data_IF_421268061244
#
_entry.id   IF_421268061244
#
_cell.length_a   1.000
_cell.length_b   1.000
_cell.length_c   1.000
_cell.angle_alpha   90.00
_cell.angle_beta   90.00
_cell.angle_gamma   90.00
#
_symmetry.space_group_name_H-M   'P 1'
#
loop_
_entity.id
_entity.type
_entity.pdbx_description
1 polymer ?
#
# COMPACT_ATOMS: atom_id res chain seq x y z
N UNK A 1 6.51 4.90 15.82
CA UNK A 1 6.52 5.44 14.19
C UNK A 1 4.69 5.58 14.26
N UNK A 2 4.35 6.19 13.52
CA UNK A 2 3.21 6.12 12.51
C UNK A 2 3.21 5.32 11.60
N UNK A 3 2.04 4.13 11.48
CA UNK A 3 2.72 3.21 10.23
C UNK A 3 1.04 2.86 9.60
N UNK A 4 1.07 3.58 8.33
CA UNK A 4 -0.10 3.90 7.38
C UNK A 4 -0.16 2.53 6.83
N UNK A 5 -1.78 1.74 7.02
CA UNK A 5 -1.87 0.98 5.82
C UNK A 5 -2.85 1.37 5.59
N UNK A 6 -2.62 0.69 3.91
CA UNK A 6 -3.70 1.41 2.83
C UNK A 6 -3.96 0.09 1.55
N UNK A 7 -5.54 -0.05 1.81
CA UNK A 7 -6.29 -1.24 1.15
C UNK A 7 -6.84 -0.68 -0.15
N UNK A 8 -5.73 -1.15 -1.21
CA UNK A 8 -6.27 -1.06 -2.24
C UNK A 8 -7.01 -2.09 -2.87
N UNK A 9 -7.68 -2.89 -2.27
CA UNK A 9 -8.38 -3.87 -2.92
C UNK A 9 -10.46 -3.18 -2.79
N UNK A 10 -11.38 -4.05 -3.68
CA UNK A 10 -12.20 -3.53 -3.20
C UNK A 10 -13.50 -3.85 -2.16
N UNK A 11 -12.69 -4.97 -0.96
CA UNK A 11 -13.90 -5.14 -0.58
C UNK A 11 -13.29 -5.01 1.06
N UNK A 12 -13.39 -4.99 2.08
CA UNK A 12 -12.87 -4.32 3.39
C UNK A 12 -12.95 -5.72 4.19
N UNK A 13 -13.40 -6.69 3.54
CA UNK A 13 -13.64 -8.54 4.37
C UNK A 13 -12.66 -8.72 3.59
N UNK A 14 -12.06 -8.75 2.71
CA UNK A 14 -11.28 -9.52 1.56
C UNK A 14 -9.98 -9.67 2.70
N UNK A 15 -9.19 -10.83 1.51
CA UNK A 15 -7.98 -11.23 1.54
C UNK A 15 -6.52 -10.24 1.83
N UNK A 16 -6.91 -9.32 0.78
CA UNK A 16 -5.58 -8.21 1.39
C UNK A 16 -5.74 -7.18 2.33
N UNK A 17 -7.05 -6.94 2.85
CA UNK A 17 -7.45 -6.45 3.95
C UNK A 17 -7.48 -6.69 5.14
N UNK A 18 -7.62 -7.98 4.99
CA UNK A 18 -7.68 -8.86 6.57
C UNK A 18 -5.77 -8.68 6.74
N UNK A 19 -5.10 -9.29 5.58
CA UNK A 19 -3.42 -9.20 5.94
C UNK A 19 -2.89 -7.83 6.01
N UNK A 20 -3.24 -6.48 5.45
CA UNK A 20 -3.03 -5.40 6.05
C UNK A 20 -3.38 -5.10 7.92
N UNK A 21 -4.56 -5.24 8.20
CA UNK A 21 -5.10 -5.05 9.05
C UNK A 21 -4.09 -5.75 10.36
N UNK A 22 -3.30 -7.18 9.82
CA UNK A 22 -2.72 -8.26 10.52
C UNK A 22 -1.36 -7.55 10.91
N UNK A 23 -1.19 -7.00 9.70
CA UNK A 23 0.45 -6.25 10.28
C UNK A 23 0.42 -4.68 10.91
N UNK A 24 -0.70 -4.41 10.83
CA UNK A 24 -1.02 -3.05 11.34
C UNK A 24 -1.23 -3.29 12.79
N UNK A 25 -1.92 -4.75 13.24
CA UNK A 25 -2.13 -5.26 14.63
C UNK A 25 -0.52 -5.12 15.30
N UNK A 26 0.07 -6.19 14.64
CA UNK A 26 1.31 -6.05 15.18
C UNK A 26 2.11 -4.80 15.44
N UNK A 27 1.88 -4.27 14.70
CA UNK A 27 2.73 -2.76 14.66
C UNK A 27 2.30 -1.81 15.70
N UNK A 28 1.30 -1.83 15.78
CA UNK A 28 -0.06 -1.47 17.48
C UNK A 28 1.14 -1.99 18.82
N UNK A 29 0.67 -3.69 18.47
CA UNK A 29 1.53 -4.59 19.74
C UNK A 29 2.60 -4.19 19.65
N UNK A 30 3.54 -3.85 19.07
CA UNK A 30 5.13 -3.10 19.33
C UNK A 30 4.87 -1.63 19.35
N UNK A 31 3.79 -0.99 19.90
CA UNK A 31 3.55 0.54 20.09
C UNK A 31 3.70 1.27 19.11
N UNK A 32 3.60 1.23 17.97
CA UNK A 32 3.27 2.24 17.31
C UNK A 32 2.22 3.16 17.23
N UNK A 33 1.78 3.81 16.46
CA UNK A 33 0.46 4.59 16.10
C UNK A 33 0.13 3.70 14.58
N UNK A 34 -1.16 3.61 14.66
CA UNK A 34 -1.53 3.07 13.43
C UNK A 34 -2.92 3.50 13.19
N UNK A 35 -3.07 3.75 11.47
CA UNK A 35 -4.18 4.18 10.44
C UNK A 35 -4.65 3.19 9.92
N UNK A 36 -5.55 3.40 9.26
CA UNK A 36 -5.39 1.91 8.04
C UNK A 36 -6.55 3.03 7.10
N UNK A 37 -6.84 3.08 5.67
CA UNK A 37 -7.50 3.66 4.54
C UNK A 37 -7.97 2.39 3.77
N UNK A 38 -8.94 2.55 3.40
CA UNK A 38 -10.18 1.45 2.54
C UNK A 38 -10.41 2.07 0.80
N UNK A 39 -9.62 1.93 0.50
CA UNK A 39 -9.63 2.93 -1.39
C UNK A 39 -11.02 2.25 -1.98
N UNK A 40 -11.57 1.48 -1.46
CA UNK A 40 -13.07 0.72 -1.96
C UNK A 40 -13.66 1.73 -1.81
N UNK A 41 -13.43 2.50 -0.19
CA UNK A 41 -14.68 3.30 0.64
C UNK A 41 -14.46 4.81 -0.02
N UNK A 42 -13.66 5.16 -0.48
CA UNK A 42 -12.88 6.40 -0.61
C UNK A 42 -13.16 7.02 -2.47
N UNK A 43 -13.71 8.31 -2.64
CA UNK A 43 -13.64 8.22 -3.50
C UNK A 43 -12.47 9.23 -4.55
N UNK A 44 -11.28 8.77 -4.92
CA UNK A 44 -10.07 8.89 -5.26
C UNK A 44 -10.39 8.55 -6.87
N UNK A 45 -10.08 10.00 -7.37
CA UNK A 45 -10.21 9.83 -9.29
C UNK A 45 -8.80 9.70 -9.65
N UNK A 46 -8.61 9.41 -10.55
CA UNK A 46 -7.21 9.11 -11.35
C UNK A 46 -6.68 10.47 -11.16
N UNK A 47 -5.18 10.38 -11.79
CA UNK A 47 -4.66 11.92 -12.07
C UNK A 47 -4.86 12.21 -13.55
N UNK A 48 -5.03 13.57 -13.90
CA UNK A 48 -5.97 14.04 -14.91
C UNK A 48 -4.71 15.10 -15.11
N UNK A 49 -4.54 15.13 -16.93
CA UNK A 49 -3.68 16.23 -17.12
C UNK A 49 -4.52 17.11 -18.00
N UNK A 50 -4.48 18.54 -18.15
CA UNK A 50 -5.40 19.66 -18.59
C UNK A 50 -4.26 20.79 -19.44
N UNK A 51 -4.11 20.25 -20.70
CA UNK A 51 -3.17 21.38 -21.36
C UNK A 51 -1.53 20.62 -21.35
N UNK A 52 -0.74 21.85 -20.71
CA UNK A 52 -0.02 21.51 -19.80
C UNK A 52 0.54 21.43 -18.02
N UNK A 53 -0.67 21.07 -17.64
CA UNK A 53 -0.59 21.00 -16.25
C UNK A 53 -1.62 19.74 -15.80
N UNK A 54 -1.14 19.62 -14.46
CA UNK A 54 -1.56 18.45 -13.92
C UNK A 54 -2.84 19.45 -12.80
N UNK A 55 -4.37 18.29 -12.94
CA UNK A 55 -5.22 18.28 -12.35
C UNK A 55 -5.12 17.52 -11.28
N UNK A 56 -5.23 17.89 -10.03
CA UNK A 56 -5.37 17.55 -8.99
C UNK A 56 -7.01 17.82 -8.19
N UNK A 57 -7.82 16.44 -8.72
CA UNK A 57 -9.27 16.98 -8.28
C UNK A 57 -9.14 17.29 -6.94
N UNK A 58 -10.37 18.14 -6.44
CA UNK A 58 -10.70 17.81 -5.01
C UNK A 58 -11.65 16.41 -4.61
N UNK A 59 -10.95 15.85 -3.83
CA UNK A 59 -11.81 14.53 -3.42
C UNK A 59 -10.67 13.56 -2.26
N UNK A 60 -11.27 12.44 -1.85
CA UNK A 60 -10.89 12.03 -0.74
C UNK A 60 -9.13 11.89 -0.32
N UNK A 61 -8.23 11.79 -1.72
CA UNK A 61 -7.18 11.66 -1.56
C UNK A 61 -6.65 12.76 -0.60
N UNK A 62 -7.09 14.14 -0.79
CA UNK A 62 -6.84 15.24 0.30
C UNK A 62 -6.79 14.61 1.97
N UNK A 63 -7.62 13.62 2.26
CA UNK A 63 -7.84 13.12 3.45
C UNK A 63 -6.42 12.55 3.65
N UNK A 64 -5.82 11.88 2.73
CA UNK A 64 -4.64 11.04 3.16
C UNK A 64 -3.57 11.36 3.06
N UNK A 65 -3.29 12.42 2.42
CA UNK A 65 -2.03 13.82 2.56
C UNK A 65 -1.09 14.29 3.97
N UNK A 66 -1.86 14.32 5.06
CA UNK A 66 -1.43 14.27 6.29
C UNK A 66 -1.30 13.36 6.54
N UNK A 67 -1.49 12.15 6.17
CA UNK A 67 -1.04 11.21 6.77
C UNK A 67 0.31 10.35 6.15
N UNK A 68 0.31 10.50 4.81
CA UNK A 68 1.51 10.33 3.83
C UNK A 68 2.54 11.52 4.17
N UNK A 69 2.06 12.71 4.47
CA UNK A 69 3.46 13.45 4.72
C UNK A 69 3.93 12.77 6.44
N UNK A 70 3.31 12.18 7.21
CA UNK A 70 3.71 12.16 8.52
C UNK A 70 4.05 10.66 8.61
N UNK A 71 4.11 9.69 8.12
CA UNK A 71 3.98 8.30 8.30
C UNK A 71 5.38 8.00 8.43
N UNK A 72 6.04 7.12 9.10
CA UNK A 72 7.02 6.14 9.07
C UNK A 72 7.23 5.26 8.66
N UNK A 73 6.07 4.33 8.29
CA UNK A 73 5.69 3.24 7.25
C UNK A 73 4.68 2.95 6.69
N UNK A 74 4.22 2.76 5.13
CA UNK A 74 3.58 2.54 4.88
C UNK A 74 3.02 0.98 4.67
N UNK A 75 1.99 0.36 4.81
CA UNK A 75 1.76 -0.62 4.44
C UNK A 75 0.58 -0.21 3.36
N UNK A 76 0.85 -1.19 1.91
CA UNK A 76 0.29 -0.62 0.55
C UNK A 76 -0.74 -2.56 0.27
N UNK A 77 -1.38 -2.67 0.38
CA UNK A 77 -2.34 -3.92 -0.26
C UNK A 77 -3.13 -3.86 -1.24
N UNK A 78 -2.52 -4.54 -2.18
CA UNK A 78 -3.47 -4.91 -3.42
C UNK A 78 -4.10 -5.84 -3.71
N UNK A 79 -4.63 -6.50 -4.68
CA UNK A 79 -5.07 -7.70 -5.20
C UNK A 79 -4.61 -7.49 -6.09
N UNK A 80 -4.04 -9.06 -7.02
CA UNK A 80 -3.63 -8.93 -8.39
C UNK A 80 -4.44 -9.23 -9.30
N UNK A 81 -4.47 -8.50 -10.32
CA UNK A 81 -5.78 -8.65 -11.36
C UNK A 81 -4.87 -8.66 -12.59
N UNK A 82 -5.39 -9.28 -13.10
CA UNK A 82 -4.24 -9.37 -14.92
C UNK A 82 -3.35 -8.99 -14.86
N UNK A 83 -2.53 -10.10 -13.58
CA UNK A 83 -1.19 -9.62 -14.04
C UNK A 83 -0.22 -8.47 -13.02
N UNK A 84 -1.07 -7.47 -12.56
CA UNK A 84 -0.71 -6.63 -12.26
C UNK A 84 -1.57 -6.12 -10.62
N UNK A 85 -0.84 -5.02 -10.02
CA UNK A 85 -1.58 -4.55 -8.87
C UNK A 85 -3.25 -4.36 -9.39
N UNK A 86 -3.87 -3.91 -8.05
CA UNK A 86 -5.71 -2.77 -8.80
C UNK A 86 -5.29 -2.31 -9.51
N UNK A 87 -6.20 -1.56 -9.92
CA UNK A 87 -6.50 0.09 -10.54
C UNK A 87 -6.24 0.89 -9.65
N UNK A 88 -7.26 0.80 -8.10
CA UNK A 88 -7.21 1.63 -7.24
C UNK A 88 -5.37 1.44 -6.23
N UNK A 89 -5.05 1.08 -6.80
CA UNK A 89 -3.36 0.77 -5.95
C UNK A 89 -2.64 1.51 -6.98
N UNK A 90 -3.00 2.01 -8.29
CA UNK A 90 -2.38 2.65 -9.77
C UNK A 90 -2.73 3.78 -9.50
N UNK A 91 -4.05 4.26 -9.21
CA UNK A 91 -4.63 5.24 -9.20
C UNK A 91 -3.94 5.84 -7.95
N UNK A 92 -3.59 5.49 -6.54
CA UNK A 92 -2.69 5.95 -5.63
C UNK A 92 -1.58 5.99 -5.99
N UNK A 93 -0.48 5.10 -6.08
CA UNK A 93 0.61 5.45 -6.76
C UNK A 93 0.74 6.71 -8.10
N UNK A 94 -0.40 6.86 -8.68
CA UNK A 94 -0.13 7.72 -9.51
C UNK A 94 -0.54 9.35 -9.19
N UNK A 95 -1.33 8.70 -8.10
CA UNK A 95 -1.65 10.44 -7.20
C UNK A 95 -0.59 10.78 -6.33
N UNK A 96 0.44 9.89 -5.95
CA UNK A 96 1.65 10.39 -5.54
C UNK A 96 2.65 11.28 -6.22
N UNK A 97 2.02 11.85 -7.39
CA UNK A 97 2.95 12.38 -8.36
C UNK A 97 2.94 13.52 -7.86
N UNK A 98 1.33 14.05 -7.35
CA UNK A 98 1.87 15.38 -6.12
C UNK A 98 2.78 15.63 -5.71
N UNK A 99 3.81 14.55 -5.32
CA UNK A 99 4.68 14.93 -4.43
C UNK A 99 6.22 14.67 -5.07
N UNK A 100 6.29 14.46 -6.51
CA UNK A 100 7.21 14.50 -7.53
C UNK A 100 7.64 15.96 -7.46
N UNK A 101 9.27 15.57 -7.63
CA UNK A 101 10.36 16.90 -8.06
C UNK A 101 9.92 17.71 -9.45
N UNK A 102 9.03 17.26 -10.36
CA UNK A 102 8.65 17.29 -11.39
C UNK A 102 7.52 19.13 -10.79
N UNK A 103 7.05 18.76 -9.96
CA UNK A 103 6.06 20.27 -8.99
C UNK A 103 6.99 21.02 -8.27
N UNK A 104 8.43 20.96 -8.00
CA UNK A 104 9.22 21.52 -7.24
C UNK A 104 10.18 20.69 -5.95
N UNK A 105 11.09 20.94 -6.17
CA UNK A 105 11.46 20.33 -4.60
C UNK A 105 11.20 20.37 -3.27
N UNK A 106 10.42 21.51 -3.24
CA UNK A 106 9.33 21.61 -2.10
C UNK A 106 8.74 20.26 -1.75
N UNK A 107 7.81 20.21 -2.95
CA UNK A 107 6.67 18.92 -2.85
C UNK A 107 7.47 17.68 -2.58
N UNK A 108 8.87 17.28 -3.13
CA UNK A 108 9.19 16.17 -2.74
C UNK A 108 9.46 15.83 -1.13
N UNK A 109 10.04 17.01 -0.72
CA UNK A 109 10.09 17.05 0.44
C UNK A 109 8.91 16.83 1.70
N UNK A 110 8.16 16.70 0.95
CA UNK A 110 6.59 16.81 1.91
C UNK A 110 6.29 15.09 2.67
N UNK A 111 7.02 14.31 1.62
CA UNK A 111 7.29 12.86 1.97
C UNK A 111 8.67 12.76 2.71
N UNK A 112 9.39 12.21 3.57
CA UNK A 112 10.16 12.05 4.01
C UNK A 112 10.90 10.87 3.24
N UNK A 113 12.45 10.38 3.35
CA UNK A 113 13.31 10.13 2.95
C UNK A 113 13.31 8.64 3.92
N UNK A 114 13.46 7.48 3.76
CA UNK A 114 13.29 6.24 4.53
C UNK A 114 12.57 5.88 5.39
N UNK A 115 11.27 5.81 4.67
CA UNK A 115 9.85 5.27 5.23
C UNK A 115 9.85 3.70 4.75
N UNK A 116 9.93 3.35 5.67
CA UNK A 116 9.69 1.17 5.84
C UNK A 116 8.60 1.61 4.79
N UNK A 117 8.55 0.39 3.94
CA UNK A 117 7.77 -0.14 3.16
C UNK A 117 7.50 -1.53 3.21
N UNK A 118 5.88 -2.06 3.24
CA UNK A 118 5.83 -3.16 3.41
C UNK A 118 4.46 -3.29 1.80
N UNK A 119 4.74 -4.72 1.13
CA UNK A 119 3.75 -4.49 -0.14
C UNK A 119 2.85 -6.18 0.98
N UNK A 120 1.47 -5.88 0.34
CA UNK A 120 0.60 -6.89 0.63
C UNK A 120 0.01 -7.00 -0.40
N UNK A 121 -0.16 -8.57 -0.93
CA UNK A 121 -0.95 -9.22 -2.04
C UNK A 121 -1.42 -10.35 -2.02
N UNK A 122 -2.72 -10.47 -2.93
CA UNK A 122 -3.49 -11.51 -2.87
C UNK A 122 -4.10 -11.82 -4.25
N UNK A 123 -4.06 -13.14 -4.75
CA UNK A 123 -4.60 -13.58 -5.85
C UNK A 123 -5.25 -15.02 -5.65
N UNK A 124 -6.56 -14.63 -6.94
CA UNK A 124 -7.14 -16.06 -6.67
C UNK A 124 -6.25 -17.85 -7.04
N UNK A 125 -5.29 -16.79 -8.45
CA UNK A 125 -4.30 -18.23 -8.55
C UNK A 125 -4.20 -18.88 -7.38
N UNK A 126 -3.80 -20.38 -7.32
CA UNK A 126 -3.18 -21.13 -6.21
C UNK A 126 -1.99 -21.35 -6.62
N UNK A 127 -0.90 -20.76 -6.72
CA UNK A 127 0.67 -20.98 -7.22
C UNK A 127 1.72 -19.79 -7.04
N UNK A 128 2.02 -20.39 -5.71
CA UNK A 128 3.25 -19.53 -5.30
C UNK A 128 4.39 -18.74 -5.47
N UNK A 129 4.80 -18.88 -6.67
CA UNK A 129 5.95 -19.28 -8.01
C UNK A 129 5.30 -17.86 -8.92
N UNK A 130 4.13 -17.48 -8.99
CA UNK A 130 3.96 -16.43 -10.00
C UNK A 130 3.51 -15.05 -9.42
N UNK A 131 3.81 -13.68 -10.00
CA UNK A 131 3.90 -12.55 -9.59
C UNK A 131 4.99 -11.88 -8.63
N UNK A 132 6.35 -12.63 -8.81
CA UNK A 132 6.97 -12.39 -8.42
C UNK A 132 7.39 -11.07 -8.40
N UNK A 133 7.38 -10.49 -9.69
CA UNK A 133 7.74 -9.50 -10.77
C UNK A 133 7.06 -8.14 -10.39
N UNK A 134 5.65 -8.23 -10.25
CA UNK A 134 4.65 -7.49 -9.08
C UNK A 134 5.15 -7.24 -8.09
N UNK A 135 5.68 -7.79 -7.17
CA UNK A 135 6.22 -7.17 -6.15
C UNK A 135 7.39 -6.68 -6.25
N UNK A 136 8.23 -7.23 -7.23
CA UNK A 136 9.82 -6.49 -7.08
C UNK A 136 9.80 -5.33 -7.71
N UNK A 137 8.82 -5.22 -8.60
CA UNK A 137 8.30 -3.50 -9.89
C UNK A 137 7.31 -2.67 -8.68
N UNK A 138 6.51 -3.20 -7.80
CA UNK A 138 5.97 -2.26 -6.66
C UNK A 138 7.56 -1.79 -5.68
N UNK A 139 7.99 -2.83 -5.03
CA UNK A 139 9.06 -2.25 -4.11
C UNK A 139 9.96 -0.90 -4.71
N UNK A 140 10.90 -1.48 -5.79
CA UNK A 140 11.27 -0.36 -7.42
C UNK A 140 10.57 0.34 -7.24
N UNK A 141 9.61 0.30 -7.66
CA UNK A 141 8.76 2.13 -7.78
C UNK A 141 8.88 2.72 -6.20
N UNK A 142 8.54 2.61 -5.01
CA UNK A 142 8.00 3.04 -3.97
C UNK A 142 10.28 3.46 -3.38
N UNK A 143 10.87 2.62 -3.70
CA UNK A 143 12.22 3.12 -3.70
C UNK A 143 13.03 3.79 -4.51
N UNK A 144 12.66 4.23 -6.07
CA UNK A 144 12.63 4.83 -6.74
C UNK A 144 12.72 6.38 -6.63
N UNK A 145 11.30 6.60 -6.41
CA UNK A 145 10.88 7.45 -6.24
C UNK A 145 10.63 8.29 -4.98
N UNK A 146 10.50 7.14 -3.89
CA UNK A 146 10.00 8.17 -2.89
C UNK A 146 10.97 7.91 -1.57
N UNK A 147 12.18 6.77 -2.24
CA UNK A 147 13.22 6.81 -1.66
C UNK A 147 12.87 5.74 0.04
N UNK A 148 11.93 5.16 -0.60
CA UNK A 148 11.15 4.53 0.56
C UNK A 148 11.99 2.88 0.65
N UNK A 149 12.20 2.18 1.50
CA UNK A 149 12.74 1.44 2.19
C UNK A 149 12.07 -0.28 2.50
N UNK A 150 11.87 -0.86 1.35
CA UNK A 150 11.18 -2.35 1.14
C UNK A 150 11.77 -3.38 2.39
N UNK A 151 11.06 -3.66 3.54
CA UNK A 151 11.18 -4.44 4.83
C UNK A 151 10.85 -5.73 4.44
N UNK A 152 9.87 -5.70 3.70
CA UNK A 152 9.02 -7.15 3.50
C UNK A 152 7.89 -6.83 2.60
N UNK A 153 7.33 -8.48 2.50
CA UNK A 153 5.84 -8.58 1.35
C UNK A 153 5.24 -9.26 2.06
N UNK A 154 4.28 -9.87 1.96
CA UNK A 154 2.87 -10.68 1.90
C UNK A 154 2.01 -11.27 1.37
N UNK A 155 2.12 -11.98 0.36
CA UNK A 155 1.45 -12.92 -0.37
C UNK A 155 0.34 -13.80 0.27
N UNK A 156 -0.50 -13.74 -0.62
CA UNK A 156 -1.48 -14.80 -0.34
C UNK A 156 -2.08 -15.20 -2.27
N UNK A 157 -1.89 -16.67 -1.42
CA UNK A 157 -2.36 -17.52 -3.14
C UNK A 157 -3.80 -17.93 -3.02
N UNK A 158 -4.12 -18.40 -3.88
CA UNK A 158 -6.26 -18.74 -4.40
C UNK A 158 -6.35 -18.94 -2.97
N UNK A 159 -6.76 -17.51 -3.04
CA UNK A 159 -7.66 -16.38 -1.94
C UNK A 159 -9.55 -16.92 -2.74
N UNK A 160 -9.41 -17.38 -3.84
CA UNK A 160 -10.90 -17.54 -3.88
C UNK A 160 -11.52 -18.67 -3.00
N UNK A 161 -10.60 -20.02 -2.97
CA UNK A 161 -11.19 -20.97 -1.96
C UNK A 161 -10.68 -21.17 -0.73
N UNK A 162 -9.64 -20.15 -0.35
CA UNK A 162 -8.72 -20.30 0.79
C UNK A 162 -8.50 -19.11 1.41
N UNK A 163 -9.58 -18.38 1.75
CA UNK A 163 -9.30 -16.87 1.89
C UNK A 163 -7.82 -16.65 3.35
N UNK A 164 -7.61 -15.88 3.55
CA UNK A 164 -6.37 -15.17 4.42
C UNK A 164 -6.78 -15.17 5.55
N UNK A 165 -8.10 -15.40 6.01
CA UNK A 165 -8.37 -15.12 7.33
C UNK A 165 -8.59 -16.42 8.01
N UNK A 166 -8.34 -17.85 6.81
CA UNK A 166 -8.71 -18.85 7.37
C UNK A 166 -7.13 -19.37 7.57
N UNK A 167 -6.29 -18.47 6.98
CA UNK A 167 -4.73 -19.12 6.90
C UNK A 167 -3.75 -18.46 8.01
N UNK A 168 -3.69 -19.43 9.18
CA UNK A 168 -2.99 -18.49 10.80
C UNK A 168 -1.86 -18.93 10.29
N UNK A 169 -1.00 -19.55 9.48
CA UNK A 169 0.44 -19.50 9.38
C UNK A 169 0.25 -18.06 8.82
N UNK A 170 -0.30 -17.67 7.43
CA UNK A 170 0.13 -16.59 6.83
C UNK A 170 -0.21 -15.39 8.34
N UNK A 171 -1.19 -15.09 8.76
CA UNK A 171 -1.62 -14.09 9.33
C UNK A 171 -0.74 -13.90 10.45
N UNK A 172 -0.42 -15.14 11.28
CA UNK A 172 1.36 -14.85 12.26
C UNK A 172 2.40 -14.23 11.56
N UNK A 173 2.74 -14.81 10.28
CA UNK A 173 3.96 -14.45 9.54
C UNK A 173 3.61 -12.62 9.31
N UNK A 174 2.09 -12.34 8.71
CA UNK A 174 1.80 -10.74 8.69
C UNK A 174 1.93 -10.08 10.15
N UNK A 175 1.47 -10.76 10.84
CA UNK A 175 1.39 -9.67 12.60
C UNK A 175 3.09 -10.05 12.92
N UNK A 176 3.68 -11.07 12.71
CA UNK A 176 5.44 -10.89 13.04
C UNK A 176 6.45 -9.80 12.20
N UNK A 177 5.73 -9.53 11.02
CA UNK A 177 6.03 -8.69 10.03
C UNK A 177 5.96 -7.15 10.41
N UNK A 178 4.52 -6.35 11.25
CA UNK A 178 4.22 -5.48 11.63
C UNK A 178 5.32 -5.22 13.15
N UNK A 179 5.13 -6.62 13.97
CA UNK A 179 6.19 -6.05 14.69
C UNK A 179 7.77 -5.74 14.91
N UNK A 180 7.89 -6.48 13.64
CA UNK A 180 8.91 -5.38 13.28
C UNK A 180 9.85 -4.66 12.77
N UNK A 181 8.80 -3.88 12.82
CA UNK A 181 8.84 -2.50 12.01
C UNK A 181 10.00 -1.48 12.98
N UNK A 182 10.72 -1.28 12.76
CA UNK A 182 11.52 -0.46 13.76
C UNK A 182 12.61 0.61 13.21
#
# INVERSE_FOLDING_TARGET
MKVIGIVAGPRRTGSTARLVEEILAGAKDAGHETHVFYMGEMDIKPLEVDEDDYIYPDDDFTELMPYLESMDALVLGSPIYYDHVSARAKILIDRLYYYSTSHGAEYRKLIKDGIKFVGVFSCGWDNPNVYGEVVTWLEERMSHYWNMEPVGSVKAYGTGSKPASQNKELLKKARALGESLV
#
